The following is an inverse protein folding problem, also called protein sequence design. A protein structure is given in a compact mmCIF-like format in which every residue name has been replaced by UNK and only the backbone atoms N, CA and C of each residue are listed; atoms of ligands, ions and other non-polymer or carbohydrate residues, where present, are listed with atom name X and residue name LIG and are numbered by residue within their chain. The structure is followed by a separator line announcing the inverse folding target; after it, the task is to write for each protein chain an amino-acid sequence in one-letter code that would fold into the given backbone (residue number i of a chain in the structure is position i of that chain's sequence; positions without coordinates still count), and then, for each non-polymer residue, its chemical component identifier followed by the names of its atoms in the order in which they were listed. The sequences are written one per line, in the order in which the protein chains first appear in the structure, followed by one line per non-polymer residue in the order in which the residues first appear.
data_IF_624061537660
#
_entry.id   IF_624061537660
#
_cell.length_a   1.000
_cell.length_b   1.000
_cell.length_c   1.000
_cell.angle_alpha   90.00
_cell.angle_beta   90.00
_cell.angle_gamma   90.00
#
_symmetry.space_group_name_H-M   'P 1'
#
loop_
_entity.id
_entity.type
_entity.pdbx_description
1 polymer ?
#
# COMPACT_ATOMS: atom_id res chain seq x y z
N UNK A 1 4.13 28.02 -15.04
CA UNK A 1 2.63 28.52 -14.74
C UNK A 1 3.05 28.33 -13.65
N UNK A 2 2.39 29.82 -12.44
CA UNK A 2 1.87 30.38 -11.08
C UNK A 2 0.76 29.59 -11.08
N UNK A 3 0.44 28.33 -10.19
CA UNK A 3 -0.99 27.82 -10.02
C UNK A 3 -1.50 29.51 -8.74
N UNK A 4 -2.37 29.90 -9.39
CA UNK A 4 -3.66 30.86 -8.72
C UNK A 4 -3.77 29.98 -7.60
N UNK A 5 -3.62 29.98 -6.31
CA UNK A 5 -4.55 29.56 -5.34
C UNK A 5 -6.22 30.24 -4.94
N UNK A 6 -7.19 29.04 -5.48
CA UNK A 6 -8.22 29.62 -5.14
C UNK A 6 -9.11 29.62 -4.04
N UNK A 7 -9.08 30.52 -3.29
CA UNK A 7 -9.58 30.97 -2.21
C UNK A 7 -11.20 31.05 -1.96
N UNK A 8 -11.55 30.58 -0.82
CA UNK A 8 -12.82 30.57 -0.22
C UNK A 8 -13.04 30.86 1.46
N UNK A 9 -13.90 31.94 1.64
CA UNK A 9 -14.18 31.90 2.85
C UNK A 9 -15.47 31.23 3.41
N UNK A 10 -15.47 30.06 4.10
CA UNK A 10 -16.55 29.74 5.01
C UNK A 10 -16.64 29.74 6.09
N UNK A 11 -17.90 30.34 6.61
CA UNK A 11 -18.18 30.26 8.16
C UNK A 11 -18.36 29.38 8.48
N UNK A 12 -18.06 28.65 10.33
CA UNK A 12 -18.51 27.62 10.51
C UNK A 12 -18.62 27.91 12.35
N UNK A 13 -19.86 27.06 12.84
CA UNK A 13 -19.85 27.32 14.23
C UNK A 13 -19.30 25.96 15.13
N UNK A 14 -18.24 26.58 15.69
CA UNK A 14 -17.58 25.37 16.49
C UNK A 14 -17.65 25.55 17.92
N UNK A 15 -17.73 24.85 19.20
CA UNK A 15 -17.15 25.06 20.28
C UNK A 15 -15.82 25.11 20.79
N UNK A 16 -15.40 25.83 21.24
CA UNK A 16 -13.69 25.33 22.18
C UNK A 16 -13.17 23.90 22.35
N UNK A 17 -12.55 23.63 21.87
CA UNK A 17 -12.22 21.55 21.90
C UNK A 17 -12.99 21.21 21.05
N UNK A 18 -13.80 21.68 20.10
CA UNK A 18 -13.92 20.50 18.87
C UNK A 18 -12.86 20.39 17.85
N UNK A 19 -12.64 19.05 17.35
CA UNK A 19 -12.13 18.83 15.87
C UNK A 19 -13.23 19.14 14.42
N UNK A 20 -12.15 19.16 14.04
CA UNK A 20 -12.46 19.96 12.54
C UNK A 20 -11.24 18.64 11.69
N UNK A 21 -12.40 17.80 10.67
CA UNK A 21 -11.55 17.38 10.01
C UNK A 21 -11.94 18.18 8.45
N UNK A 22 -10.66 18.50 7.88
CA UNK A 22 -11.03 19.06 6.91
C UNK A 22 -10.42 18.50 5.05
N UNK A 23 -11.45 18.34 4.65
CA UNK A 23 -10.91 17.10 2.92
C UNK A 23 -10.92 17.79 2.03
N UNK A 24 -9.64 18.32 1.47
CA UNK A 24 -9.45 18.94 0.27
C UNK A 24 -9.96 17.68 -1.09
N UNK A 25 -10.43 18.00 -1.92
CA UNK A 25 -10.14 17.35 -3.26
C UNK A 25 -9.86 18.06 -4.60
N UNK A 26 -8.70 17.90 -5.54
CA UNK A 26 -8.54 18.24 -6.47
C UNK A 26 -8.15 17.77 -8.06
N UNK A 27 -9.36 16.69 -8.34
CA UNK A 27 -9.40 15.84 -9.58
C UNK A 27 -9.07 14.69 -8.89
N UNK A 28 -8.13 13.52 -9.36
CA UNK A 28 -7.48 12.34 -8.53
C UNK A 28 -6.92 12.61 -6.66
N UNK A 29 -6.50 14.02 -6.51
CA UNK A 29 -6.22 14.34 -5.13
C UNK A 29 -6.80 15.13 -4.38
N UNK A 30 -6.21 14.33 -2.77
CA UNK A 30 -6.63 14.40 -1.91
C UNK A 30 -6.14 14.81 -0.89
N UNK A 31 -6.39 15.73 0.54
CA UNK A 31 -5.44 16.30 1.51
C UNK A 31 -6.56 16.18 2.61
N UNK A 32 -6.50 15.70 3.95
CA UNK A 32 -6.94 15.97 5.12
C UNK A 32 -6.43 16.45 5.80
N UNK A 33 -6.58 17.67 6.82
CA UNK A 33 -6.18 18.34 7.71
C UNK A 33 -7.20 17.96 9.24
N UNK A 34 -6.65 17.71 10.30
CA UNK A 34 -6.89 17.50 11.19
C UNK A 34 -6.82 18.58 12.39
N UNK A 35 -7.48 19.54 13.16
CA UNK A 35 -7.31 20.67 13.49
C UNK A 35 -8.75 20.66 14.64
N UNK A 36 -7.84 21.37 16.09
CA UNK A 36 -8.63 22.31 16.66
C UNK A 36 -9.12 23.70 16.87
N UNK A 37 -10.07 24.32 16.09
CA UNK A 37 -10.05 25.85 15.82
C UNK A 37 -10.35 26.83 17.39
N UNK A 38 -9.35 27.75 17.10
CA UNK A 38 -9.78 28.36 18.71
C UNK A 38 -9.89 29.79 18.24
N UNK A 39 -9.76 29.92 16.79
CA UNK A 39 -10.16 31.40 16.41
C UNK A 39 -10.09 31.19 14.14
N UNK A 40 -10.28 32.31 14.39
CA UNK A 40 -10.29 32.24 12.51
C UNK A 40 -9.12 31.89 11.69
N UNK A 41 -8.87 31.24 11.17
CA UNK A 41 -7.62 30.39 10.51
C UNK A 41 -7.80 30.41 8.92
N UNK A 42 -6.80 30.16 8.25
CA UNK A 42 -6.56 30.10 6.86
C UNK A 42 -6.12 28.29 7.08
N UNK A 43 -6.96 27.39 6.31
CA UNK A 43 -6.32 26.53 6.03
C UNK A 43 -6.13 26.08 4.87
N UNK A 44 -4.61 25.48 4.70
CA UNK A 44 -4.05 25.49 3.06
C UNK A 44 -4.39 24.33 2.78
N UNK A 45 -4.64 23.94 1.72
CA UNK A 45 -4.78 22.62 0.90
C UNK A 45 -3.29 22.46 0.14
N UNK A 46 -2.43 21.76 0.27
CA UNK A 46 -1.17 21.16 -0.53
C UNK A 46 -1.52 19.80 -1.56
N UNK A 47 -2.07 20.45 -2.38
CA UNK A 47 -2.29 18.90 -3.42
C UNK A 47 -0.69 18.63 -3.93
N UNK A 48 0.21 17.83 -3.35
CA UNK A 48 0.99 17.53 -3.91
C UNK A 48 0.87 16.44 -4.74
N UNK A 49 1.37 16.53 -6.07
CA UNK A 49 1.35 14.98 -7.29
C UNK A 49 2.48 14.17 -6.89
N UNK A 50 1.86 13.54 -5.50
CA UNK A 50 2.69 12.35 -5.00
C UNK A 50 2.69 11.21 -6.62
N UNK A 51 3.88 11.24 -6.48
CA UNK A 51 4.38 10.46 -7.60
C UNK A 51 4.11 8.80 -7.80
N UNK A 52 2.83 8.20 -7.50
CA UNK A 52 2.00 7.38 -7.54
C UNK A 52 1.63 7.74 -9.07
N UNK A 53 1.70 6.55 -9.99
CA UNK A 53 1.28 6.44 -11.24
C UNK A 53 2.55 6.38 -11.92
N UNK A 54 3.83 6.39 -11.41
CA UNK A 54 5.52 5.67 -11.72
C UNK A 54 5.16 4.13 -11.73
N UNK A 55 6.47 3.85 -12.47
CA UNK A 55 6.68 2.61 -12.32
C UNK A 55 7.55 1.98 -11.34
N UNK A 56 7.66 0.88 -10.00
CA UNK A 56 8.34 0.80 -9.30
C UNK A 56 9.41 -0.77 -9.88
N UNK A 57 10.20 -0.55 -9.96
CA UNK A 57 11.29 -1.70 -10.37
C UNK A 57 11.60 -2.43 -9.04
N UNK A 58 11.33 -3.62 -8.79
CA UNK A 58 11.92 -4.33 -7.93
C UNK A 58 13.58 -4.74 -7.80
N UNK A 59 14.26 -4.40 -7.01
CA UNK A 59 15.46 -5.04 -6.96
C UNK A 59 16.34 -6.44 -6.62
N UNK A 60 14.85 -7.20 -6.42
CA UNK A 60 15.63 -8.63 -6.52
C UNK A 60 15.33 -9.15 -7.62
N UNK A 61 14.70 -8.81 -8.56
CA UNK A 61 14.32 -9.31 -9.59
C UNK A 61 14.47 -8.43 -11.17
N UNK A 62 14.75 -7.40 -10.89
CA UNK A 62 14.55 -6.43 -11.67
C UNK A 62 12.70 -5.81 -12.54
N UNK A 63 12.16 -6.73 -11.90
CA UNK A 63 10.89 -6.52 -12.15
C UNK A 63 10.20 -5.23 -12.11
N UNK A 64 9.43 -4.70 -13.20
CA UNK A 64 8.67 -3.29 -12.80
C UNK A 64 7.26 -3.63 -12.87
N UNK A 65 7.11 -2.64 -12.03
CA UNK A 65 5.51 -3.29 -11.27
C UNK A 65 4.85 -1.77 -11.64
N UNK A 66 3.71 -1.65 -12.19
CA UNK A 66 3.05 0.19 -12.30
C UNK A 66 2.74 0.40 -10.81
N UNK A 67 2.65 1.63 -10.12
CA UNK A 67 1.63 2.32 -9.12
C UNK A 67 0.04 3.53 -9.60
N UNK A 68 -0.53 3.08 -8.45
CA UNK A 68 -1.63 3.81 -8.88
C UNK A 68 -2.09 4.45 -7.36
N UNK A 69 -2.48 5.32 -7.37
CA UNK A 69 -2.93 6.17 -6.08
C UNK A 69 -4.33 5.99 -5.90
N UNK A 70 -4.63 5.54 -4.36
CA UNK A 70 -5.60 4.95 -3.76
C UNK A 70 -6.12 6.31 -2.67
N UNK A 71 -6.55 6.69 -2.46
CA UNK A 71 -6.31 8.34 -1.38
C UNK A 71 -5.04 8.84 -1.56
N UNK A 72 -5.01 8.53 -0.22
CA UNK A 72 -3.14 9.10 0.35
C UNK A 72 -2.46 8.45 0.01
N UNK A 73 -2.51 7.03 -0.30
CA UNK A 73 -1.62 5.97 -0.62
C UNK A 73 -1.27 5.53 -2.23
N UNK A 74 -0.08 5.12 -2.19
CA UNK A 74 0.07 4.39 -3.30
C UNK A 74 0.10 2.66 -3.70
N UNK A 75 -0.46 2.53 -4.53
CA UNK A 75 -0.76 1.49 -4.45
C UNK A 75 0.00 0.45 -5.30
N UNK A 76 0.34 -0.69 -5.75
CA UNK A 76 0.81 -1.24 -7.03
C UNK A 76 -0.74 -1.76 -7.34
N UNK A 77 -0.41 -1.74 -9.10
CA UNK A 77 -1.63 -1.90 -9.76
C UNK A 77 -1.71 -3.62 -9.91
N UNK A 78 -0.74 -3.63 -10.13
CA UNK A 78 -0.51 -5.17 -10.27
C UNK A 78 0.11 -6.23 -9.03
N UNK A 79 -0.05 -7.20 -9.31
CA UNK A 79 0.17 -8.38 -7.74
C UNK A 79 1.32 -8.37 -7.81
N UNK A 80 2.49 -8.83 -7.22
CA UNK A 80 4.04 -8.49 -6.56
C UNK A 80 4.33 -10.26 -7.04
N UNK A 81 5.15 -10.55 -7.53
CA UNK A 81 5.42 -11.79 -8.37
C UNK A 81 6.88 -11.83 -8.60
N UNK A 82 7.76 -11.57 -7.41
CA UNK A 82 8.79 -11.97 -6.83
C UNK A 82 8.78 -13.58 -6.33
N UNK A 83 9.70 -14.17 -7.60
CA UNK A 83 9.83 -15.67 -7.02
C UNK A 83 10.94 -16.57 -7.57
N UNK A 84 11.56 -16.43 -6.00
CA UNK A 84 13.51 -16.76 -6.03
C UNK A 84 13.28 -18.44 -6.33
N UNK A 85 12.40 -19.07 -5.81
CA UNK A 85 12.00 -20.79 -5.92
C UNK A 85 11.02 -20.93 -5.56
N UNK A 86 10.22 -22.00 -6.20
CA UNK A 86 8.72 -22.57 -5.99
C UNK A 86 8.50 -23.81 -5.24
N UNK A 87 7.84 -23.82 -4.24
CA UNK A 87 7.78 -25.00 -3.60
C UNK A 87 6.22 -25.93 -3.74
N UNK A 88 5.82 -26.80 -3.47
CA UNK A 88 4.49 -27.37 -3.74
C UNK A 88 3.86 -27.42 -2.54
N UNK A 89 2.81 -26.40 -2.30
CA UNK A 89 1.57 -26.16 -2.07
C UNK A 89 1.41 -27.31 -0.64
N UNK A 90 1.59 -28.51 -0.35
CA UNK A 90 1.41 -28.92 0.68
C UNK A 90 3.12 -29.16 1.17
N UNK A 91 4.00 -28.31 1.27
CA UNK A 91 5.23 -28.11 2.43
C UNK A 91 4.94 -26.34 2.83
N UNK A 92 4.73 -26.56 4.14
CA UNK A 92 4.43 -25.58 4.78
C UNK A 92 5.91 -25.16 5.70
N UNK A 93 6.46 -23.92 6.39
CA UNK A 93 6.98 -23.32 7.34
C UNK A 93 6.82 -22.25 8.09
N UNK A 94 6.98 -22.16 8.89
CA UNK A 94 7.01 -20.74 9.76
C UNK A 94 8.32 -20.18 10.20
N UNK A 95 9.33 -20.80 9.36
CA UNK A 95 10.53 -20.01 10.03
C UNK A 95 11.41 -20.00 8.65
N UNK A 96 10.77 -20.56 7.37
CA UNK A 96 11.75 -21.01 6.21
C UNK A 96 10.73 -20.16 5.28
N UNK A 97 11.11 -19.26 4.45
CA UNK A 97 10.67 -18.27 3.74
C UNK A 97 10.18 -19.68 2.02
N UNK A 98 9.16 -19.70 1.73
CA UNK A 98 8.39 -20.34 0.53
C UNK A 98 7.69 -19.96 -0.05
N UNK A 99 7.57 -20.00 -1.51
CA UNK A 99 7.07 -18.99 -2.39
C UNK A 99 5.56 -20.50 -2.99
N UNK A 100 4.80 -20.13 -3.58
CA UNK A 100 3.85 -21.29 -4.28
C UNK A 100 3.20 -20.58 -5.43
N UNK A 101 2.55 -21.28 -6.18
CA UNK A 101 2.16 -20.82 -7.56
C UNK A 101 0.94 -21.74 -7.29
N UNK A 102 -0.34 -20.78 -7.63
CA UNK A 102 -1.34 -21.75 -7.56
C UNK A 102 -2.35 -22.84 -9.00
N UNK A 103 -2.27 -23.98 -8.37
CA UNK A 103 -2.79 -24.48 -9.29
C UNK A 103 -1.23 -25.24 -9.87
N UNK A 104 0.32 -25.01 -9.20
CA UNK A 104 1.48 -25.60 -9.11
C UNK A 104 2.30 -26.64 -8.71
N UNK A 105 2.68 -27.74 -8.84
CA UNK A 105 3.04 -28.82 -7.66
C UNK A 105 4.63 -29.14 -7.73
N UNK A 106 4.85 -28.44 -8.91
CA UNK A 106 6.36 -28.40 -9.03
C UNK A 106 7.13 -27.69 -8.25
N UNK A 107 9.04 -28.04 -8.70
CA UNK A 107 9.52 -26.78 -8.06
C UNK A 107 10.60 -26.21 -8.57
N UNK A 108 10.22 -25.98 -10.50
CA UNK A 108 10.57 -25.55 -11.40
C UNK A 108 10.22 -23.84 -11.72
N UNK A 109 10.93 -23.03 -11.15
CA UNK A 109 10.65 -21.73 -11.59
C UNK A 109 10.26 -21.42 -12.76
N UNK A 110 11.56 -21.59 -13.98
CA UNK A 110 10.68 -21.62 -15.46
C UNK A 110 9.55 -22.14 -16.23
N UNK A 111 9.53 -23.74 -15.50
CA UNK A 111 7.73 -23.98 -15.80
C UNK A 111 7.03 -22.74 -15.71
N UNK A 112 7.05 -22.36 -14.29
CA UNK A 112 5.87 -21.31 -13.21
C UNK A 112 5.46 -20.05 -14.27
N UNK A 113 7.14 -19.56 -14.38
CA UNK A 113 6.88 -18.18 -15.37
C UNK A 113 5.80 -18.71 -16.43
N UNK A 114 6.11 -19.49 -17.10
CA UNK A 114 5.15 -19.60 -18.11
C UNK A 114 4.05 -19.92 -18.09
N UNK A 115 3.03 -19.91 -16.79
CA UNK A 115 1.77 -20.46 -16.53
C UNK A 115 1.51 -19.43 -16.63
N UNK A 116 -0.44 -19.70 -17.01
CA UNK A 116 -1.22 -18.59 -17.13
C UNK A 116 -1.52 -17.85 -15.53
N UNK A 117 -1.43 -18.97 -14.84
CA UNK A 117 -1.85 -18.49 -13.36
C UNK A 117 -0.85 -17.37 -12.50
N UNK A 118 0.12 -17.78 -12.82
CA UNK A 118 1.75 -16.70 -12.17
C UNK A 118 1.00 -15.61 -12.81
N UNK A 119 1.08 -15.71 -14.30
CA UNK A 119 -0.05 -14.20 -14.77
C UNK A 119 -1.11 -13.54 -14.20
N UNK A 120 -1.66 -13.80 -14.03
CA UNK A 120 -3.22 -14.07 -13.79
C UNK A 120 -2.77 -13.92 -11.87
N UNK A 121 -2.86 -14.37 -11.43
CA UNK A 121 -2.77 -14.80 -10.02
C UNK A 121 -1.49 -13.83 -9.21
N UNK A 122 -0.64 -14.35 -9.81
CA UNK A 122 0.84 -13.87 -9.02
C UNK A 122 1.38 -15.18 -8.44
N UNK A 123 2.23 -14.78 -6.93
CA UNK A 123 2.94 -15.91 -6.10
C UNK A 123 2.32 -15.51 -4.96
N UNK A 124 2.01 -16.87 -4.25
CA UNK A 124 1.78 -16.89 -3.12
C UNK A 124 2.87 -16.69 -1.91
N UNK A 125 3.05 -16.26 -1.01
CA UNK A 125 4.21 -16.36 -0.03
C UNK A 125 3.63 -16.95 2.05
N UNK A 126 4.49 -17.55 2.09
CA UNK A 126 4.37 -17.97 3.90
C UNK A 126 4.64 -16.46 4.07
N UNK A 127 4.02 -16.88 5.37
CA UNK A 127 4.32 -15.37 6.70
C UNK A 127 5.44 -14.98 6.75
N UNK A 128 6.57 -15.76 7.03
CA UNK A 128 7.98 -15.66 6.73
C UNK A 128 8.48 -15.33 5.24
N UNK A 129 8.26 -15.08 4.14
CA UNK A 129 8.73 -14.73 3.09
C UNK A 129 8.04 -13.24 2.75
N UNK A 130 6.90 -13.36 3.29
CA UNK A 130 5.86 -11.88 3.49
C UNK A 130 6.50 -11.09 4.55
N UNK A 131 6.86 -11.28 5.61
CA UNK A 131 7.88 -10.92 6.38
C UNK A 131 9.27 -10.24 5.97
N UNK A 132 9.65 -11.20 5.52
CA UNK A 132 11.02 -11.17 4.95
C UNK A 132 12.31 -10.66 6.40
N UNK A 133 12.02 -11.35 7.33
CA UNK A 133 13.03 -10.85 8.43
C UNK A 133 12.62 -9.18 9.12
N UNK A 134 11.48 -8.64 8.56
CA UNK A 134 11.16 -7.26 8.93
C UNK A 134 10.49 -7.66 10.64
N UNK A 135 10.98 -6.90 11.43
CA UNK A 135 10.03 -7.05 12.54
C UNK A 135 8.72 -6.13 12.53
N UNK A 136 7.82 -7.00 13.03
CA UNK A 136 6.38 -6.46 12.84
C UNK A 136 6.46 -5.54 13.64
N UNK A 137 5.88 -3.85 12.75
CA UNK A 137 5.46 -2.50 13.34
C UNK A 137 4.22 -2.24 12.97
N UNK A 138 3.86 -1.44 13.94
CA UNK A 138 2.44 -0.42 13.63
C UNK A 138 2.51 0.73 13.02
N UNK A 139 3.93 0.61 12.54
CA UNK A 139 4.18 1.90 11.72
C UNK A 139 3.55 1.93 10.57
N UNK A 140 2.92 2.88 9.58
CA UNK A 140 2.60 3.21 8.28
C UNK A 140 3.74 3.32 7.79
N UNK A 141 3.95 2.61 7.00
CA UNK A 141 5.68 2.53 6.29
C UNK A 141 6.28 2.14 7.32
N UNK A 142 6.10 0.37 7.65
CA UNK A 142 6.97 -1.08 8.02
C UNK A 142 7.63 -1.28 6.85
N UNK A 143 8.72 -1.26 6.63
CA UNK A 143 9.43 -1.96 5.16
C UNK A 143 9.23 -2.97 5.21
N UNK A 144 8.21 -3.76 5.38
CA UNK A 144 7.79 -5.02 4.78
C UNK A 144 7.01 -4.97 3.30
N UNK A 145 8.39 -5.74 2.60
CA UNK A 145 8.30 -6.01 0.89
C UNK A 145 7.21 -6.80 0.93
N UNK A 146 6.31 -7.47 0.95
CA UNK A 146 5.76 -8.63 0.96
C UNK A 146 4.31 -8.65 1.13
N UNK A 147 3.63 -7.84 0.99
CA UNK A 147 2.17 -7.69 1.86
C UNK A 147 1.46 -7.60 0.28
N UNK A 148 1.04 -8.48 -0.09
CA UNK A 148 0.07 -8.81 -2.11
C UNK A 148 -1.26 -9.50 -0.78
N UNK A 149 -1.81 -8.74 0.04
CA UNK A 149 -3.24 -9.27 0.01
C UNK A 149 -4.38 -9.39 -1.03
N UNK A 150 -4.92 -10.42 -1.17
CA UNK A 150 -5.98 -10.16 -2.43
C UNK A 150 -6.99 -9.88 -1.51
N UNK A 151 -7.72 -8.76 -2.00
CA UNK A 151 -8.98 -7.65 -1.76
C UNK A 151 -8.72 -7.17 0.00
N UNK A 152 -8.09 -5.54 -0.63
CA UNK A 152 -8.55 -4.81 1.04
C UNK A 152 -7.78 -4.99 1.85
N UNK A 153 -7.83 -3.66 2.39
CA UNK A 153 -7.91 -3.57 4.03
C UNK A 153 -6.04 -3.89 4.70
N UNK A 154 -5.09 -2.90 4.21
CA UNK A 154 -3.79 -2.54 4.46
C UNK A 154 -4.66 -1.08 5.95
N UNK A 155 -5.42 -1.72 6.83
CA UNK A 155 -5.54 -1.09 7.93
C UNK A 155 -4.85 -1.75 8.91
N UNK A 156 -3.78 -1.48 9.79
CA UNK A 156 -3.56 -1.95 11.06
C UNK A 156 -4.60 -2.09 11.99
N UNK A 157 -5.29 -3.25 12.27
CA UNK A 157 -6.03 -3.66 13.38
C UNK A 157 -5.47 -2.62 14.87
N UNK A 158 -5.98 -1.79 15.53
CA UNK A 158 -5.30 -1.27 16.49
C UNK A 158 -5.50 -1.98 17.90
N UNK A 159 -4.38 -2.37 18.41
CA UNK A 159 -3.91 -3.31 19.56
C UNK A 159 -4.83 -2.50 20.54
N UNK A 160 -5.76 -2.95 21.44
CA UNK A 160 -6.44 -2.72 22.41
C UNK A 160 -6.05 -3.65 23.67
N UNK A 161 -5.76 -3.33 24.69
CA UNK A 161 -4.78 -4.11 25.24
C UNK A 161 -6.15 -5.00 26.74
N UNK A 162 -5.29 -6.17 26.60
CA UNK A 162 -5.67 -7.08 28.21
C UNK A 162 -4.19 -8.17 28.42
#
# INVERSE_FOLDING_TARGET
MKSDMQKSAIQMQYNQGDEMLYIGFSGIYSEDILDVPTATKTVDFVFSASSCGGSFTDSRDSKIYSSVRIGKQCWMAENLKYLPSVVNSITGSLTVPYYYVYDYQGNIVSVVEATSNYGIYGVLYNWTAAMNSSSSSSANSSGVQGRVLLAGICQAMPSGPN
#
